data_IF_138300285061
#
_entry.id   IF_138300285061
#
_cell.length_a   1.000
_cell.length_b   1.000
_cell.length_c   1.000
_cell.angle_alpha   90.00
_cell.angle_beta   90.00
_cell.angle_gamma   90.00
#
_symmetry.space_group_name_H-M   'P 1'
#
loop_
_entity.id
_entity.type
_entity.pdbx_description
1 polymer ?
#
# COMPACT_ATOMS: atom_id res chain seq x y z
N UNK A 1 -38.12 -52.86 -13.04
CA UNK A 1 -39.02 -51.86 -11.96
C UNK A 1 -39.66 -50.71 -12.73
N UNK A 2 -40.87 -50.16 -13.28
CA UNK A 2 -41.35 -49.35 -13.84
C UNK A 2 -41.75 -48.39 -12.96
N UNK A 3 -41.43 -46.82 -13.59
CA UNK A 3 -42.78 -45.51 -13.52
C UNK A 3 -43.75 -45.44 -12.09
N UNK A 4 -43.01 -44.24 -11.67
CA UNK A 4 -43.89 -43.26 -11.58
C UNK A 4 -45.43 -42.78 -11.38
N UNK A 5 -46.30 -41.98 -10.55
CA UNK A 5 -47.15 -40.94 -10.99
C UNK A 5 -48.71 -41.42 -9.99
N UNK A 6 -48.32 -40.37 -9.15
CA UNK A 6 -49.80 -39.29 -9.10
C UNK A 6 -50.95 -39.71 -7.87
N UNK A 7 -51.53 -38.53 -7.06
CA UNK A 7 -52.45 -38.29 -6.55
C UNK A 7 -52.66 -37.09 -5.62
N UNK A 8 -53.19 -35.90 -5.73
CA UNK A 8 -54.55 -35.20 -5.79
C UNK A 8 -54.70 -35.80 -4.99
N UNK A 9 -55.48 -34.85 -3.73
CA UNK A 9 -57.16 -34.59 -2.95
C UNK A 9 -57.27 -33.23 -2.75
N UNK A 10 -58.70 -33.09 -2.71
CA UNK A 10 -59.52 -32.00 -2.94
C UNK A 10 -60.52 -32.01 -1.74
N UNK A 11 -60.83 -31.10 -0.99
CA UNK A 11 -62.53 -30.76 -0.62
C UNK A 11 -62.56 -30.36 0.65
N UNK A 12 -63.09 -29.27 1.25
CA UNK A 12 -63.85 -28.73 1.34
C UNK A 12 -65.11 -28.82 1.73
N UNK A 13 -65.49 -27.85 2.43
CA UNK A 13 -66.78 -27.37 3.73
C UNK A 13 -66.53 -25.76 4.03
N UNK A 14 -67.74 -25.19 3.12
CA UNK A 14 -69.06 -24.41 3.29
C UNK A 14 -69.80 -23.52 4.43
N UNK A 15 -69.80 -22.59 4.12
CA UNK A 15 -71.10 -21.25 4.30
C UNK A 15 -71.32 -20.78 5.66
N UNK A 16 -70.62 -19.68 6.04
CA UNK A 16 -72.12 -18.82 6.76
C UNK A 16 -72.53 -17.46 5.81
N UNK A 17 -73.42 -17.38 6.12
CA UNK A 17 -74.83 -16.71 4.91
C UNK A 17 -74.53 -14.75 5.83
N UNK A 18 -74.46 -13.99 4.81
CA UNK A 18 -75.53 -12.93 4.93
C UNK A 18 -75.79 -12.21 6.21
N UNK A 19 -75.11 -10.58 6.38
CA UNK A 19 -76.08 -9.70 6.80
C UNK A 19 -75.58 -8.69 5.83
N UNK A 20 -76.75 -8.10 5.26
CA UNK A 20 -76.43 -6.32 4.41
C UNK A 20 -76.71 -5.59 5.90
N UNK A 21 -76.32 -4.59 5.68
CA UNK A 21 -76.49 -2.86 6.10
C UNK A 21 -76.33 -1.87 5.19
N UNK A 22 -77.32 -1.53 4.69
CA UNK A 22 -77.50 -0.19 3.76
C UNK A 22 -77.31 0.77 4.77
N UNK A 23 -76.09 1.76 4.65
CA UNK A 23 -76.12 2.69 4.91
C UNK A 23 -75.99 4.24 4.19
N UNK A 24 -76.63 5.17 4.21
CA UNK A 24 -77.06 6.33 3.47
C UNK A 24 -75.41 7.09 3.11
N UNK A 25 -75.92 7.79 1.87
CA UNK A 25 -74.96 9.01 1.59
C UNK A 25 -74.66 10.25 2.95
N UNK A 26 -73.24 10.60 2.54
CA UNK A 26 -72.62 11.84 3.56
C UNK A 26 -71.32 12.25 2.04
N UNK A 27 -71.55 13.11 1.48
CA UNK A 27 -70.79 14.13 0.78
C UNK A 27 -70.03 14.62 1.65
N UNK A 28 -69.05 14.70 2.22
CA UNK A 28 -67.79 15.47 2.87
C UNK A 28 -66.69 15.78 2.21
N UNK A 29 -66.50 16.78 1.45
CA UNK A 29 -65.59 17.45 0.72
C UNK A 29 -64.37 17.59 1.73
N UNK A 30 -63.36 16.60 1.81
CA UNK A 30 -61.79 16.96 2.38
C UNK A 30 -61.47 17.68 1.45
N UNK A 31 -60.33 19.12 1.73
CA UNK A 31 -59.62 19.48 0.53
C UNK A 31 -58.46 18.80 0.93
N UNK A 32 -57.95 18.60 -0.36
CA UNK A 32 -56.75 17.47 -0.59
C UNK A 32 -55.53 18.56 -0.17
N UNK A 33 -54.94 18.01 0.63
CA UNK A 33 -53.31 19.21 1.21
C UNK A 33 -52.15 19.29 0.10
N UNK A 34 -51.75 20.31 -0.15
CA UNK A 34 -50.80 20.20 -0.88
C UNK A 34 -49.56 19.03 -1.22
N UNK A 35 -49.21 18.56 -2.20
CA UNK A 35 -48.23 17.59 -2.10
C UNK A 35 -47.13 18.06 -1.56
N UNK A 36 -46.56 17.60 -0.59
CA UNK A 36 -45.18 17.92 0.01
C UNK A 36 -44.47 16.62 -1.15
N UNK A 37 -43.60 16.79 -1.88
CA UNK A 37 -42.60 15.89 -2.83
C UNK A 37 -41.98 15.31 -1.35
N UNK A 38 -42.05 14.18 -1.39
CA UNK A 38 -41.08 13.01 -0.84
C UNK A 38 -39.76 13.17 -1.32
N UNK A 39 -39.07 13.81 -0.77
CA UNK A 39 -37.60 13.35 -1.19
C UNK A 39 -37.06 12.10 -1.05
N UNK A 40 -37.21 11.03 -2.77
CA UNK A 40 -36.57 9.80 -2.90
C UNK A 40 -35.70 9.75 -2.31
N UNK A 41 -35.34 9.11 -1.14
CA UNK A 41 -34.01 8.77 -1.30
C UNK A 41 -32.91 8.29 -2.67
N UNK A 42 -31.83 8.69 -2.78
CA UNK A 42 -31.40 8.92 -4.29
C UNK A 42 -30.65 7.48 -3.87
N UNK A 43 -30.59 6.24 -4.62
CA UNK A 43 -30.03 4.90 -4.55
C UNK A 43 -28.36 5.36 -4.91
N UNK A 44 -27.68 4.97 -3.51
CA UNK A 44 -26.63 5.03 -3.15
C UNK A 44 -26.09 4.52 -4.30
N UNK A 45 -24.53 5.29 -5.05
CA UNK A 45 -23.78 4.90 -6.03
C UNK A 45 -23.43 3.10 -5.44
N UNK A 46 -23.58 2.80 -7.04
CA UNK A 46 -22.83 1.34 -6.70
C UNK A 46 -21.32 1.42 -6.32
N UNK A 47 -20.95 0.85 -5.63
CA UNK A 47 -20.15 0.55 -5.16
C UNK A 47 -18.84 0.77 -6.00
N UNK A 48 -18.07 1.71 -6.26
CA UNK A 48 -17.00 2.11 -7.52
C UNK A 48 -16.13 0.81 -7.27
N UNK A 49 -15.57 0.54 -8.08
CA UNK A 49 -14.41 -0.88 -8.06
C UNK A 49 -13.14 0.33 -6.88
N UNK A 50 -12.19 -0.03 -6.02
CA UNK A 50 -11.71 0.19 -5.17
C UNK A 50 -10.75 0.64 -5.92
N UNK A 51 -10.10 1.75 -6.49
CA UNK A 51 -8.99 2.44 -7.07
C UNK A 51 -8.06 2.22 -5.43
N UNK A 52 -7.60 0.99 -5.08
CA UNK A 52 -6.44 1.01 -4.21
C UNK A 52 -5.33 1.66 -5.29
N UNK A 53 -4.61 2.64 -5.09
CA UNK A 53 -3.71 3.18 -5.91
C UNK A 53 -3.15 4.33 -5.39
N UNK A 54 -2.78 4.72 -4.25
CA UNK A 54 -1.99 5.46 -3.98
C UNK A 54 -1.12 5.50 -4.97
N UNK A 55 -1.07 6.81 -6.52
CA UNK A 55 0.05 7.28 -6.97
C UNK A 55 0.28 6.29 -8.01
N UNK A 56 -0.87 6.05 -8.88
CA UNK A 56 -0.43 5.12 -10.45
C UNK A 56 0.65 4.05 -10.42
N UNK A 57 1.19 3.31 -9.63
CA UNK A 57 2.05 2.49 -9.70
C UNK A 57 1.94 1.04 -9.05
N UNK A 58 2.31 0.16 -9.89
CA UNK A 58 1.36 -1.12 -9.69
C UNK A 58 2.50 -1.90 -9.73
N UNK A 59 2.51 -3.03 -8.85
CA UNK A 59 3.89 -3.77 -8.18
C UNK A 59 3.95 -4.77 -9.69
N UNK A 60 4.81 -5.43 -9.66
CA UNK A 60 4.86 -6.82 -10.58
C UNK A 60 3.72 -7.86 -10.42
N UNK A 61 3.25 -8.38 -9.86
CA UNK A 61 2.80 -9.39 -9.46
C UNK A 61 1.31 -8.67 -10.07
N UNK A 62 0.65 -7.38 -9.95
CA UNK A 62 -0.83 -6.58 -10.28
C UNK A 62 -0.61 -6.76 -11.72
N UNK A 63 0.53 -6.58 -12.34
CA UNK A 63 1.03 -5.56 -13.83
C UNK A 63 0.57 -7.25 -14.69
N UNK A 64 0.98 -8.41 -14.06
CA UNK A 64 1.32 -9.96 -14.40
C UNK A 64 -0.49 -10.48 -14.12
N UNK A 65 -1.04 -10.45 -13.44
CA UNK A 65 -2.21 -10.72 -13.30
C UNK A 65 -3.44 -9.89 -14.35
N UNK A 66 -3.24 -8.62 -14.58
CA UNK A 66 -3.93 -8.53 -15.48
C UNK A 66 -3.03 -7.46 -16.31
N UNK A 67 -2.27 -7.77 -17.71
CA UNK A 67 -1.55 -7.26 -18.29
C UNK A 67 -1.90 -5.88 -19.33
N UNK A 68 -1.12 -5.19 -19.01
CA UNK A 68 -1.46 -3.85 -19.82
C UNK A 68 -0.48 -3.98 -20.97
N UNK A 69 -0.20 -3.71 -21.95
CA UNK A 69 0.70 -3.54 -22.99
C UNK A 69 0.72 -2.77 -23.75
N UNK A 70 2.08 -2.19 -24.45
CA UNK A 70 2.58 -1.05 -25.12
C UNK A 70 1.57 -0.11 -24.49
N UNK A 71 1.71 0.16 -23.00
CA UNK A 71 1.44 1.81 -22.28
C UNK A 71 2.21 1.77 -21.37
N UNK A 72 2.62 2.95 -20.77
CA UNK A 72 3.32 3.54 -20.17
C UNK A 72 2.72 3.11 -19.05
N UNK A 73 3.23 2.76 -17.92
CA UNK A 73 2.97 2.32 -16.65
C UNK A 73 4.61 2.35 -15.67
N UNK A 74 3.88 2.74 -13.97
CA UNK A 74 5.41 2.93 -13.20
C UNK A 74 4.89 1.60 -12.56
N UNK A 75 6.27 0.64 -12.30
CA UNK A 75 5.68 -0.57 -11.95
C UNK A 75 6.93 -0.94 -10.53
N UNK A 76 6.69 -1.03 -9.16
CA UNK A 76 7.81 -1.30 -8.56
C UNK A 76 7.90 -2.75 -8.23
N UNK A 77 9.11 -3.24 -7.34
CA UNK A 77 9.79 -4.47 -7.16
C UNK A 77 11.19 -4.53 -6.64
N UNK A 78 11.44 -5.22 -6.44
CA UNK A 78 12.85 -5.47 -5.72
C UNK A 78 13.64 -6.40 -7.07
N UNK A 79 14.80 -5.75 -7.13
CA UNK A 79 15.69 -5.94 -8.09
C UNK A 79 16.55 -7.30 -7.71
N UNK A 80 16.57 -7.88 -9.29
CA UNK A 80 17.34 -9.02 -8.93
C UNK A 80 18.13 -9.52 -10.19
N UNK A 81 19.24 -10.83 -10.12
CA UNK A 81 19.98 -10.87 -11.12
C UNK A 81 20.44 -9.41 -12.20
N UNK A 82 20.76 -8.59 -11.60
CA UNK A 82 21.29 -7.46 -12.02
C UNK A 82 22.55 -7.45 -12.31
N UNK A 83 23.30 -7.99 -13.70
CA UNK A 83 24.73 -7.79 -14.02
C UNK A 83 25.31 -9.70 -14.07
N UNK A 84 24.12 -10.75 -14.06
CA UNK A 84 24.61 -11.87 -14.09
C UNK A 84 23.24 -12.51 -15.17
N UNK A 85 22.68 -11.93 -15.96
CA UNK A 85 22.32 -12.02 -17.03
C UNK A 85 23.13 -11.74 -18.22
N UNK A 86 23.09 -12.40 -19.23
CA UNK A 86 23.46 -12.58 -20.74
C UNK A 86 23.06 -11.51 -21.24
N UNK A 87 22.16 -10.01 -20.96
CA UNK A 87 21.16 -9.08 -21.67
C UNK A 87 21.75 -8.07 -20.74
N UNK A 88 21.75 -7.23 -21.21
CA UNK A 88 21.86 -5.53 -20.32
C UNK A 88 20.14 -5.58 -20.41
N UNK A 89 19.76 -6.17 -19.10
CA UNK A 89 18.36 -6.45 -18.72
C UNK A 89 18.16 -7.06 -16.57
N UNK A 90 17.80 -7.05 -16.16
CA UNK A 90 17.93 -7.80 -14.40
C UNK A 90 16.15 -7.75 -14.76
N UNK A 91 16.00 -8.98 -13.65
CA UNK A 91 14.78 -9.09 -13.01
C UNK A 91 14.23 -8.54 -12.15
N UNK A 92 13.28 -8.10 -12.41
CA UNK A 92 12.08 -7.15 -11.20
C UNK A 92 11.22 -7.71 -10.32
N UNK A 93 11.00 -8.50 -9.08
CA UNK A 93 10.32 -9.75 -8.35
C UNK A 93 9.23 -8.71 -7.81
N UNK A 94 8.56 -9.22 -7.20
CA UNK A 94 7.29 -9.20 -6.56
C UNK A 94 6.36 -10.13 -6.43
N UNK A 95 5.89 -10.86 -4.92
CA UNK A 95 5.11 -12.07 -4.78
C UNK A 95 5.61 -13.43 -5.73
N UNK A 96 7.00 -13.33 -6.07
CA UNK A 96 7.39 -15.07 -6.32
C UNK A 96 7.15 -14.32 -8.15
N UNK A 97 6.44 -13.13 -8.76
CA UNK A 97 6.60 -13.09 -10.34
C UNK A 97 7.36 -12.34 -10.36
N UNK A 98 8.10 -12.69 -11.56
CA UNK A 98 9.34 -11.94 -12.23
C UNK A 98 8.96 -10.89 -13.94
N UNK A 99 9.35 -10.21 -13.85
CA UNK A 99 9.54 -9.62 -15.07
C UNK A 99 10.92 -8.79 -15.33
N UNK A 100 11.41 -9.02 -16.56
CA UNK A 100 12.29 -9.17 -17.16
C UNK A 100 12.24 -7.26 -17.41
N UNK A 101 13.72 -6.31 -16.77
CA UNK A 101 13.62 -5.44 -17.35
C UNK A 101 14.46 -4.90 -18.07
N UNK A 102 14.12 -4.83 -19.69
CA UNK A 102 15.17 -3.78 -20.71
C UNK A 102 15.53 -2.22 -20.01
N UNK A 103 16.80 -2.15 -19.81
CA UNK A 103 17.48 -1.01 -19.59
C UNK A 103 18.36 -0.31 -20.94
N UNK A 104 18.64 -1.20 -21.83
CA UNK A 104 19.53 -0.93 -23.24
C UNK A 104 18.99 -1.85 -24.08
N UNK A 105 19.55 -1.55 -25.09
CA UNK A 105 19.24 -2.29 -26.63
C UNK A 105 18.06 -2.83 -26.91
N UNK A 106 17.05 -1.42 -26.56
CA UNK A 106 15.42 -1.68 -26.93
C UNK A 106 15.64 -1.34 -27.89
N UNK A 107 14.97 -2.27 -29.09
CA UNK A 107 14.41 -1.43 -30.41
C UNK A 107 13.30 -2.10 -31.13
N UNK A 108 12.81 -1.07 -31.57
CA UNK A 108 11.56 -0.86 -32.27
C UNK A 108 11.15 -1.51 -33.29
N UNK A 109 10.26 -2.14 -34.20
CA UNK A 109 9.66 -2.95 -34.99
C UNK A 109 10.41 -2.51 -36.30
N UNK A 110 10.48 -0.55 -36.24
CA UNK A 110 11.23 0.04 -37.54
C UNK A 110 12.38 0.32 -37.37
N UNK A 111 12.99 -0.23 -36.30
CA UNK A 111 14.34 -0.08 -36.06
C UNK A 111 15.21 0.92 -35.23
N UNK A 112 14.51 1.67 -34.60
CA UNK A 112 14.42 2.84 -33.79
C UNK A 112 14.85 2.13 -32.16
N UNK A 113 16.15 2.70 -32.48
CA UNK A 113 17.01 2.37 -30.77
C UNK A 113 16.33 3.43 -29.64
N UNK A 114 15.93 2.85 -28.53
CA UNK A 114 15.71 3.63 -27.70
C UNK A 114 16.47 4.10 -26.86
N UNK A 115 16.69 5.07 -25.98
CA UNK A 115 17.54 5.43 -25.16
C UNK A 115 17.83 4.75 -24.14
N UNK A 116 19.35 4.48 -23.78
CA UNK A 116 19.59 3.72 -22.40
C UNK A 116 19.34 4.64 -21.38
N UNK A 117 18.22 3.52 -20.04
CA UNK A 117 18.47 3.89 -19.06
C UNK A 117 19.43 3.96 -17.94
N UNK A 118 19.81 4.50 -16.80
CA UNK A 118 21.14 4.34 -15.83
C UNK A 118 20.66 3.24 -15.04
N UNK A 119 21.22 2.49 -14.35
CA UNK A 119 21.35 1.74 -13.40
C UNK A 119 22.32 1.84 -11.97
N UNK A 120 23.17 2.92 -12.69
CA UNK A 120 24.38 3.01 -11.93
C UNK A 120 23.33 3.78 -10.22
N UNK A 121 24.17 3.06 -9.37
CA UNK A 121 23.62 3.14 -7.65
C UNK A 121 22.62 1.83 -7.59
N UNK A 122 22.29 1.03 -8.49
CA UNK A 122 21.48 -0.04 -8.07
C UNK A 122 22.39 -1.25 -8.26
N UNK A 123 21.71 -2.11 -6.50
CA UNK A 123 22.20 -3.55 -6.53
C UNK A 123 21.21 -4.56 -6.12
N UNK A 124 21.46 -5.87 -6.69
CA UNK A 124 20.05 -6.83 -6.38
C UNK A 124 19.83 -6.58 -4.75
N UNK A 125 18.48 -6.87 -4.52
CA UNK A 125 17.94 -7.03 -3.38
C UNK A 125 17.64 -5.20 -2.94
N UNK A 126 17.84 -4.33 -4.27
CA UNK A 126 17.47 -2.65 -3.90
C UNK A 126 16.15 -2.91 -4.63
N UNK A 127 15.00 -2.53 -3.87
CA UNK A 127 13.48 -2.03 -4.32
C UNK A 127 13.56 -0.60 -5.23
N UNK A 128 13.16 -0.79 -6.18
CA UNK A 128 13.08 0.83 -7.61
C UNK A 128 11.60 0.82 -7.61
N UNK A 129 11.19 2.05 -8.26
CA UNK A 129 10.26 1.87 -9.13
C UNK A 129 10.64 1.72 -10.47
N UNK A 130 10.24 1.45 -11.75
CA UNK A 130 10.70 1.27 -12.84
C UNK A 130 9.42 1.74 -14.08
N UNK A 131 9.71 2.96 -14.52
CA UNK A 131 8.56 3.38 -15.86
C UNK A 131 8.87 2.40 -16.95
N UNK A 132 7.84 2.55 -17.53
CA UNK A 132 8.32 1.73 -18.70
C UNK A 132 6.67 1.29 -19.03
N UNK A 133 6.98 -0.01 -20.73
CA UNK A 133 6.27 -0.22 -20.98
C UNK A 133 6.39 -2.16 -21.00
N UNK A 134 4.98 -2.85 -20.54
CA UNK A 134 5.13 -4.26 -20.90
C UNK A 134 5.08 -4.24 -22.47
N UNK A 135 6.01 -5.42 -23.31
CA UNK A 135 5.91 -5.55 -24.57
C UNK A 135 5.07 -6.77 -24.68
N UNK A 136 4.13 -6.63 -25.57
CA UNK A 136 3.65 -7.97 -26.10
C UNK A 136 4.31 -8.39 -26.91
N UNK A 137 4.22 -10.29 -26.85
CA UNK A 137 5.00 -11.01 -27.42
C UNK A 137 3.61 -11.72 -28.24
N UNK A 138 3.94 -12.32 -29.41
CA UNK A 138 3.69 -13.52 -30.34
C UNK A 138 3.04 -14.94 -29.75
N UNK A 139 3.24 -14.93 -28.43
CA UNK A 139 3.68 -16.38 -28.04
C UNK A 139 2.30 -16.85 -26.84
N UNK A 140 2.20 -18.03 -26.79
CA UNK A 140 1.00 -18.39 -26.24
C UNK A 140 1.05 -17.95 -24.60
N UNK A 141 2.59 -18.11 -24.10
CA UNK A 141 2.85 -17.31 -22.82
C UNK A 141 2.12 -15.56 -22.85
N UNK A 142 2.25 -14.89 -21.31
CA UNK A 142 1.96 -13.40 -21.71
C UNK A 142 3.91 -13.18 -21.46
N UNK A 143 3.58 -12.05 -22.13
CA UNK A 143 5.15 -11.85 -21.90
C UNK A 143 5.51 -11.48 -20.96
N UNK A 144 7.01 -11.69 -20.22
CA UNK A 144 7.67 -10.44 -19.14
C UNK A 144 8.28 -9.76 -19.61
N UNK A 145 8.23 -9.47 -20.62
CA UNK A 145 9.67 -7.91 -21.17
C UNK A 145 9.00 -6.77 -21.01
N UNK A 146 9.99 -5.90 -20.39
CA UNK A 146 9.66 -4.97 -19.58
C UNK A 146 10.43 -3.97 -20.29
N UNK A 147 9.88 -2.37 -21.15
CA UNK A 147 11.52 -1.66 -21.36
C UNK A 147 11.09 -0.70 -20.69
N UNK A 148 12.28 -0.37 -19.63
CA UNK A 148 12.17 0.76 -18.76
C UNK A 148 12.57 2.17 -20.14
N UNK A 149 11.47 2.98 -19.73
CA UNK A 149 12.20 4.36 -20.10
C UNK A 149 12.29 5.13 -18.94
N UNK A 150 12.36 4.47 -17.60
CA UNK A 150 13.20 5.14 -16.30
C UNK A 150 13.09 4.02 -15.03
N UNK A 151 14.51 4.70 -14.00
CA UNK A 151 14.49 4.01 -13.24
C UNK A 151 14.59 4.09 -11.74
N UNK A 152 14.14 4.52 -11.09
CA UNK A 152 14.36 5.10 -9.79
C UNK A 152 14.37 4.12 -8.67
N UNK A 153 15.55 4.53 -7.87
CA UNK A 153 15.97 3.21 -6.48
C UNK A 153 14.77 4.09 -5.73
N UNK A 154 14.35 3.33 -4.95
CA UNK A 154 13.47 3.29 -3.35
C UNK A 154 14.57 3.47 -2.76
N UNK A 155 14.96 4.92 -2.41
CA UNK A 155 15.23 5.18 -1.69
C UNK A 155 14.65 5.02 -0.52
N UNK A 156 15.08 4.21 1.26
CA UNK A 156 13.87 4.39 2.22
C UNK A 156 13.74 5.61 2.86
N UNK A 157 13.99 6.70 1.98
CA UNK A 157 13.10 8.06 2.51
C UNK A 157 11.66 8.76 1.69
N UNK A 158 11.99 7.95 0.26
CA UNK A 158 10.54 8.10 -0.31
C UNK A 158 9.61 6.87 -0.46
N UNK A 159 9.70 5.64 -0.30
CA UNK A 159 8.73 4.39 -0.56
C UNK A 159 7.22 5.37 0.61
N UNK A 160 6.40 5.49 0.00
CA UNK A 160 5.01 5.20 0.59
C UNK A 160 5.03 3.77 1.47
N UNK A 161 5.72 4.15 2.63
CA UNK A 161 5.60 2.67 3.53
C UNK A 161 4.74 3.25 4.30
N UNK A 162 3.79 2.33 4.79
CA UNK A 162 3.14 2.64 5.90
C UNK A 162 3.53 3.53 7.05
N UNK A 163 4.39 4.58 7.14
CA UNK A 163 4.60 5.40 8.23
C UNK A 163 4.49 5.35 9.30
N UNK A 164 5.22 4.54 10.90
CA UNK A 164 4.55 4.67 11.88
C UNK A 164 3.65 6.30 12.20
N UNK A 165 3.06 6.67 12.38
CA UNK A 165 2.72 8.08 13.11
C UNK A 165 3.16 8.31 14.58
N UNK A 166 4.00 8.82 13.90
CA UNK A 166 5.06 9.41 15.52
C UNK A 166 4.40 11.06 15.78
N UNK A 167 4.24 10.86 17.41
CA UNK A 167 3.94 12.08 17.56
C UNK A 167 5.49 12.58 18.86
N UNK A 168 6.09 11.68 19.13
CA UNK A 168 6.85 12.36 20.28
C UNK A 168 8.19 11.56 20.23
N UNK A 169 9.62 12.05 20.24
CA UNK A 169 10.44 11.71 20.53
C UNK A 169 11.55 12.12 21.73
N UNK A 170 12.10 11.10 22.60
CA UNK A 170 12.90 11.59 23.47
C UNK A 170 14.21 10.90 22.77
N UNK A 171 15.20 11.42 23.42
CA UNK A 171 17.03 11.10 22.87
C UNK A 171 17.11 10.86 24.57
N UNK A 172 17.80 9.78 24.62
CA UNK A 172 18.39 8.86 26.09
C UNK A 172 19.83 8.75 25.48
N UNK A 173 20.46 9.48 26.94
CA UNK A 173 22.39 9.26 26.81
C UNK A 173 22.94 8.53 27.98
N UNK A 174 22.83 7.75 27.75
CA UNK A 174 23.66 6.22 28.71
C UNK A 174 24.59 6.91 29.40
N UNK A 175 25.03 6.44 30.40
CA UNK A 175 25.89 6.97 30.98
C UNK A 175 27.12 5.95 31.08
N UNK A 176 27.55 5.60 29.83
CA UNK A 176 28.80 4.49 29.71
C UNK A 176 29.55 5.01 28.62
N UNK A 177 30.94 4.75 28.35
CA UNK A 177 31.57 5.32 27.40
C UNK A 177 32.39 3.95 26.64
N UNK A 178 32.09 4.04 25.50
CA UNK A 178 31.60 5.12 24.65
C UNK A 178 30.32 5.46 25.05
N UNK A 179 29.06 6.73 24.90
CA UNK A 179 28.05 6.91 24.96
C UNK A 179 27.16 6.18 24.10
N UNK A 180 26.50 5.45 24.05
CA UNK A 180 25.19 5.05 23.92
C UNK A 180 23.73 5.69 23.82
N UNK A 181 23.70 6.31 22.21
CA UNK A 181 22.22 7.22 22.34
C UNK A 181 21.20 6.36 21.57
N UNK A 182 20.20 6.41 22.85
CA UNK A 182 18.99 5.54 22.31
C UNK A 182 18.24 6.96 21.66
N UNK A 183 16.92 6.92 20.38
CA UNK A 183 15.95 7.23 20.53
C UNK A 183 14.97 6.68 21.17
N UNK A 184 13.83 7.50 21.63
CA UNK A 184 12.87 6.33 22.01
C UNK A 184 11.88 7.50 21.04
N UNK A 185 10.77 6.69 20.56
CA UNK A 185 9.84 7.32 19.55
C UNK A 185 8.38 6.70 19.93
N UNK A 186 7.64 7.68 20.47
CA UNK A 186 6.26 7.11 20.55
C UNK A 186 5.48 7.94 19.78
N UNK A 187 3.89 7.06 19.78
CA UNK A 187 3.05 7.53 18.28
C UNK A 187 1.91 6.45 18.80
N UNK A 188 0.66 6.68 17.79
CA UNK A 188 -0.24 5.75 17.86
C UNK A 188 -0.98 5.49 16.24
N UNK A 189 -1.62 3.62 16.69
CA UNK A 189 -2.06 3.36 15.40
C UNK A 189 -3.31 3.78 15.12
N UNK A 190 -4.42 3.78 14.37
CA UNK A 190 -5.60 4.31 14.25
C UNK A 190 -6.24 2.81 14.31
N UNK A 191 -5.96 1.88 14.28
CA UNK A 191 -6.74 1.30 14.85
C UNK A 191 -5.97 -0.36 15.42
N UNK A 192 -6.30 -0.90 16.47
CA UNK A 192 -5.87 -2.55 17.04
C UNK A 192 -4.92 -3.25 16.28
N UNK A 193 -4.95 -3.38 14.94
CA UNK A 193 -4.02 -4.72 14.70
C UNK A 193 -3.22 -4.23 13.50
N UNK A 194 -2.70 -2.96 13.43
CA UNK A 194 -1.76 -2.21 12.94
C UNK A 194 -0.27 -2.30 13.94
N UNK A 195 0.67 -2.68 13.89
CA UNK A 195 1.82 -3.20 14.15
C UNK A 195 2.94 -2.71 13.97
N UNK A 196 3.93 -2.08 14.47
CA UNK A 196 5.04 -1.45 13.92
C UNK A 196 6.28 -3.05 13.55
N UNK A 197 6.26 -2.90 12.09
CA UNK A 197 6.84 -3.41 11.03
C UNK A 197 8.33 -3.96 11.19
N UNK A 198 9.11 -1.99 10.49
CA UNK A 198 10.72 -2.51 10.58
C UNK A 198 10.58 -1.29 11.03
N UNK A 199 11.96 -0.73 11.92
CA UNK A 199 12.55 0.03 12.01
C UNK A 199 14.03 0.50 10.82
N UNK A 200 14.58 1.12 10.00
CA UNK A 200 15.42 1.17 9.80
C UNK A 200 16.10 2.92 9.67
N UNK A 201 17.95 2.98 10.39
CA UNK A 201 18.30 3.64 10.56
C UNK A 201 19.78 3.86 9.70
N UNK A 202 19.75 5.44 8.97
CA UNK A 202 20.48 6.13 8.53
C UNK A 202 20.85 7.24 9.19
N UNK A 203 22.23 7.19 8.59
CA UNK A 203 23.10 8.89 9.42
C UNK A 203 23.81 9.36 7.82
N UNK A 204 23.38 10.97 7.95
CA UNK A 204 24.12 11.57 6.30
C UNK A 204 24.74 12.93 8.04
N UNK A 205 25.66 13.15 7.35
CA UNK A 205 26.86 13.72 8.57
C UNK A 205 26.24 13.68 9.80
N UNK A 206 25.72 15.05 10.55
CA UNK A 206 25.19 15.23 12.03
C UNK A 206 23.80 14.74 11.99
N UNK A 207 23.32 14.09 11.08
CA UNK A 207 21.94 13.91 11.03
C UNK A 207 21.59 12.22 11.50
N UNK A 208 21.02 12.01 12.01
CA UNK A 208 20.11 10.41 11.83
C UNK A 208 18.75 10.53 11.86
N UNK A 209 18.93 9.94 10.99
CA UNK A 209 17.17 9.43 10.17
C UNK A 209 16.87 8.71 10.51
N UNK A 210 15.53 8.04 11.28
CA UNK A 210 15.09 6.60 11.87
C UNK A 210 13.46 6.48 11.16
N UNK A 211 13.63 5.87 10.04
CA UNK A 211 12.63 5.31 9.70
C UNK A 211 11.53 3.82 10.32
N UNK A 212 10.41 4.42 10.69
CA UNK A 212 9.49 3.55 11.37
C UNK A 212 8.31 3.10 10.37
N UNK A 213 8.37 1.60 10.04
CA UNK A 213 7.44 1.11 9.19
C UNK A 213 6.30 0.40 9.83
N UNK A 214 5.27 0.43 9.48
CA UNK A 214 4.17 -0.21 10.06
C UNK A 214 3.51 -0.99 9.06
N UNK A 215 2.75 -2.19 9.88
CA UNK A 215 2.21 -3.50 8.86
C UNK A 215 0.85 -3.59 9.51
N UNK A 216 -0.08 -4.12 8.33
CA UNK A 216 -1.58 -3.74 8.91
C UNK A 216 -2.50 -5.30 8.02
N UNK A 217 -2.69 -6.54 8.60
CA UNK A 217 -3.29 -7.34 7.42
C UNK A 217 -4.08 -7.07 7.14
N UNK A 218 -4.39 -7.20 5.92
CA UNK A 218 -5.41 -6.81 5.15
C UNK A 218 -7.13 -7.27 5.38
N UNK A 219 -6.73 -8.71 5.64
CA UNK A 219 -8.20 -9.69 5.92
C UNK A 219 -8.42 -9.32 7.09
N UNK A 220 -8.04 -8.33 8.20
CA UNK A 220 -8.39 -8.50 9.59
C UNK A 220 -9.40 -7.43 9.98
N UNK A 221 -10.18 -8.19 10.58
CA UNK A 221 -11.52 -6.99 11.05
C UNK A 221 -11.52 -6.23 12.08
N UNK A 222 -10.54 -4.99 12.55
CA UNK A 222 -10.06 -4.27 13.74
C UNK A 222 -10.86 -3.33 14.50
N UNK A 223 -10.73 -3.48 15.18
CA UNK A 223 -11.46 -2.63 16.14
C UNK A 223 -10.53 -0.74 15.88
N UNK A 224 -11.53 0.26 15.11
CA UNK A 224 -10.93 1.83 15.11
C UNK A 224 -10.89 2.17 16.37
N UNK A 225 -9.81 2.40 17.04
CA UNK A 225 -9.17 2.55 18.59
C UNK A 225 -7.61 3.25 18.58
N UNK A 226 -7.39 3.95 18.54
CA UNK A 226 -5.86 5.03 18.32
C UNK A 226 -5.11 3.78 19.88
N UNK A 227 -4.32 2.85 19.40
CA UNK A 227 -3.50 2.51 19.90
C UNK A 227 -2.13 2.67 20.31
N UNK A 228 -1.55 3.18 20.79
CA UNK A 228 0.07 3.87 21.24
C UNK A 228 1.08 2.75 20.88
N UNK A 229 1.85 3.10 20.51
CA UNK A 229 3.32 2.44 20.19
C UNK A 229 4.30 3.10 21.00
N UNK A 230 5.26 2.44 21.58
CA UNK A 230 6.95 2.70 21.92
C UNK A 230 7.84 2.12 21.76
N UNK A 231 8.67 2.97 20.66
CA UNK A 231 9.91 2.02 19.51
C UNK A 231 11.39 2.74 20.21
N UNK A 232 12.23 1.82 21.14
CA UNK A 232 13.54 2.28 21.40
C UNK A 232 14.73 2.04 20.25
N UNK A 233 15.03 2.67 19.55
CA UNK A 233 16.00 2.72 18.59
C UNK A 233 17.86 2.90 18.72
N UNK A 234 18.28 1.99 18.70
CA UNK A 234 19.98 2.27 19.35
C UNK A 234 20.59 2.94 18.24
N UNK A 235 20.82 4.31 18.11
CA UNK A 235 21.72 4.94 17.00
C UNK A 235 23.17 4.66 17.19
N UNK A 236 24.00 4.05 16.25
CA UNK A 236 25.42 4.37 16.49
C UNK A 236 26.14 5.26 16.20
N UNK A 237 26.02 5.45 17.77
CA UNK A 237 26.92 6.91 17.55
C UNK A 237 28.74 6.78 18.14
N UNK A 238 29.39 5.41 17.98
CA UNK A 238 30.18 5.33 18.60
C UNK A 238 31.40 5.87 16.85
N UNK A 239 32.64 5.98 17.68
CA UNK A 239 33.73 7.16 16.91
C UNK A 239 32.96 8.32 16.34
N UNK A 240 32.10 9.16 16.57
CA UNK A 240 31.21 10.16 16.61
C UNK A 240 32.45 11.48 16.98
N UNK A 241 32.24 12.21 16.94
CA UNK A 241 33.02 13.77 17.15
C UNK A 241 32.53 14.52 18.26
N UNK A 242 32.86 15.04 19.41
CA UNK A 242 32.06 16.09 19.96
C UNK A 242 31.34 16.97 18.91
N UNK A 243 30.25 17.58 19.66
CA UNK A 243 29.49 18.26 18.45
C UNK A 243 27.67 18.21 19.11
N UNK A 244 26.83 18.73 18.11
CA UNK A 244 25.58 18.66 18.24
C UNK A 244 24.90 17.53 16.84
N UNK A 245 24.23 16.77 16.92
CA UNK A 245 23.86 16.01 16.45
C UNK A 245 22.07 15.80 16.42
N UNK A 246 21.53 15.78 15.46
CA UNK A 246 20.00 16.00 14.84
C UNK A 246 19.45 14.65 14.65
N UNK A 247 18.47 14.01 15.28
CA UNK A 247 17.76 13.00 15.19
C UNK A 247 16.38 13.12 14.81
N UNK A 248 15.94 12.47 13.15
CA UNK A 248 14.53 12.98 12.52
C UNK A 248 14.11 11.56 12.79
N UNK A 249 12.95 11.04 13.08
CA UNK A 249 12.58 10.19 13.25
C UNK A 249 10.71 9.96 12.53
N UNK A 250 11.04 9.59 11.61
CA UNK A 250 9.44 9.89 10.69
C UNK A 250 9.01 11.30 10.15
N UNK A 251 9.97 12.64 10.59
CA UNK A 251 9.75 13.64 10.45
C UNK A 251 9.09 14.51 12.06
N UNK A 252 9.81 13.80 12.96
CA UNK A 252 9.67 14.15 14.01
C UNK A 252 11.11 14.45 14.72
N UNK A 253 11.86 15.74 15.19
CA UNK A 253 13.38 16.29 14.88
C UNK A 253 13.00 16.55 16.49
N UNK A 254 14.51 16.19 16.43
CA UNK A 254 15.11 16.59 18.54
C UNK A 254 16.90 16.02 18.41
N UNK A 255 17.28 16.81 19.31
CA UNK A 255 18.75 16.75 19.01
C UNK A 255 19.90 16.64 20.43
N UNK A 256 21.11 15.84 20.04
CA UNK A 256 21.78 15.76 21.30
C UNK A 256 23.38 16.19 21.15
N UNK A 257 23.84 16.86 22.59
CA UNK A 257 25.54 16.97 22.56
C UNK A 257 26.05 15.74 23.30
N UNK A 258 27.06 15.75 22.05
CA UNK A 258 28.02 14.91 22.33
C UNK A 258 29.23 16.16 22.78
N UNK A 259 29.81 15.76 24.31
CA UNK A 259 30.62 16.88 24.73
C UNK A 259 31.98 16.86 24.94
N UNK A 260 32.30 15.09 23.83
CA UNK A 260 33.67 14.73 23.84
C UNK A 260 33.53 14.08 22.59
N UNK A 261 35.12 13.38 22.09
CA UNK A 261 34.82 12.40 20.79
C UNK A 261 34.12 11.21 21.61
N UNK A 262 33.54 10.35 20.67
CA UNK A 262 32.69 9.19 21.40
C UNK A 262 33.22 8.06 20.76
N UNK A 263 34.70 7.73 21.11
CA UNK A 263 35.44 6.76 20.39
C UNK A 263 36.23 6.12 22.02
N UNK A 264 36.62 5.15 21.62
CA UNK A 264 36.89 3.86 22.54
C UNK A 264 38.72 4.86 23.03
N UNK A 265 38.52 5.34 24.41
CA UNK A 265 40.08 5.51 24.50
C UNK A 265 40.67 4.30 24.41
N UNK A 266 41.86 4.70 24.20
CA UNK A 266 43.40 3.44 23.84
C UNK A 266 44.15 3.10 25.47
#
# INVERSE_FOLDING_TARGET
>A
MKTTKKKFMTGLTVIVTTVAVLISAGCVGEKTPPYVPTSTPTPAPAPTPTTTGSDGTLSVSELLDSPVYETEVNVHGDVSALGELFCPCFALTSDGKRLEVWYYMMKEDGGTERPAVSVEGIENGDPVVVTGELRSSTGTAPSTTFWASNIEKIVAEDAAANLANVNDIEILLLESFPVQIHAVARGEHPDSCTKVDKVATRREGDTFFVTITTSRPADAMCAQVMTPFEEVVALDAVGLKAGVYTVDVNGVGDTFELQTDNIFEK
#
